data_IF_643319881951
#
_entry.id   IF_643319881951
#
_cell.length_a   1.000
_cell.length_b   1.000
_cell.length_c   1.000
_cell.angle_alpha   90.00
_cell.angle_beta   90.00
_cell.angle_gamma   90.00
#
_symmetry.space_group_name_H-M   'P 1'
#
loop_
_entity.id
_entity.type
_entity.pdbx_description
1 polymer ?
#
# COMPACT_ATOMS: atom_id res chain seq x y z
N UNK A 1 -2.33 -11.58 30.53
CA UNK A 1 -1.56 -10.19 30.72
C UNK A 1 -2.98 -10.04 31.75
N UNK A 2 -2.64 -9.24 32.45
CA UNK A 2 -3.77 -8.51 33.46
C UNK A 2 -3.92 -7.21 32.54
N UNK A 3 -5.20 -7.14 32.97
CA UNK A 3 -6.22 -6.43 32.32
C UNK A 3 -5.94 -5.17 33.03
N UNK A 4 -4.78 -4.72 33.16
CA UNK A 4 -4.39 -2.91 34.11
C UNK A 4 -5.34 -1.79 33.26
N UNK A 5 -6.39 -1.80 34.17
CA UNK A 5 -6.84 -0.31 33.76
C UNK A 5 -6.31 1.15 33.74
N UNK A 6 -5.72 1.38 32.49
CA UNK A 6 -5.64 2.50 32.22
C UNK A 6 -5.50 3.68 32.62
N UNK A 7 -7.27 3.79 32.97
CA UNK A 7 -7.73 4.85 33.39
C UNK A 7 -7.90 5.02 34.91
N UNK A 8 -8.18 3.87 35.67
CA UNK A 8 -7.02 4.01 37.08
C UNK A 8 -6.01 4.14 37.05
N UNK A 9 -5.06 3.71 36.30
CA UNK A 9 -3.62 4.72 36.34
C UNK A 9 -4.24 5.67 36.40
N UNK A 10 -4.30 6.14 35.39
CA UNK A 10 -4.04 8.24 35.39
C UNK A 10 -4.75 8.51 36.35
N UNK A 11 -5.81 7.94 36.96
CA UNK A 11 -6.50 8.69 38.22
C UNK A 11 -5.82 8.69 39.35
N UNK A 12 -5.27 7.29 39.29
CA UNK A 12 -3.85 7.02 40.95
C UNK A 12 -2.68 8.52 40.91
N UNK A 13 -2.32 8.57 39.65
CA UNK A 13 -0.84 9.28 39.26
C UNK A 13 -1.81 10.42 39.09
N UNK A 14 -3.24 11.29 38.84
CA UNK A 14 -3.22 12.43 38.58
C UNK A 14 -3.25 13.25 39.97
N UNK A 15 -2.87 14.88 39.83
CA UNK A 15 -2.61 15.36 41.00
C UNK A 15 -3.99 15.61 41.79
N UNK A 16 -4.00 15.04 43.43
CA UNK A 16 -5.37 14.79 43.96
C UNK A 16 -5.71 16.33 44.58
N UNK A 17 -6.76 16.34 44.64
CA UNK A 17 -7.49 18.00 45.23
C UNK A 17 -7.06 18.09 46.28
N UNK A 18 -7.35 19.44 47.12
CA UNK A 18 -7.15 19.21 48.42
C UNK A 18 -8.24 18.88 49.47
N UNK A 19 -7.65 18.39 50.30
CA UNK A 19 -8.72 18.55 51.29
C UNK A 19 -9.80 18.91 52.04
N UNK A 20 -10.44 18.68 52.38
CA UNK A 20 -11.38 19.71 53.09
C UNK A 20 -11.16 19.60 54.83
N UNK A 21 -11.65 20.30 55.55
CA UNK A 21 -11.19 20.53 57.10
C UNK A 21 -12.27 19.29 57.90
N UNK A 22 -11.99 18.35 58.22
CA UNK A 22 -12.68 18.03 59.15
C UNK A 22 -13.46 18.47 60.19
N UNK A 23 -13.08 19.29 60.50
CA UNK A 23 -13.73 20.53 61.83
C UNK A 23 -14.78 21.83 60.76
N UNK A 24 -14.32 22.10 59.96
CA UNK A 24 -15.58 23.06 59.54
C UNK A 24 -15.87 23.08 57.79
N UNK A 25 -15.29 22.15 57.28
CA UNK A 25 -15.77 21.46 55.85
C UNK A 25 -14.68 22.53 54.90
N UNK A 26 -13.92 23.50 55.32
CA UNK A 26 -13.74 24.24 54.33
C UNK A 26 -12.55 23.68 53.83
N UNK A 27 -11.88 24.47 52.42
CA UNK A 27 -10.87 23.96 51.94
C UNK A 27 -9.62 23.84 52.45
N UNK A 28 -8.67 23.44 52.70
CA UNK A 28 -7.79 23.57 53.17
C UNK A 28 -6.49 23.66 52.49
N UNK A 29 -5.71 24.54 53.25
CA UNK A 29 -4.24 25.52 52.51
C UNK A 29 -3.11 24.42 52.41
N UNK A 30 -2.22 24.51 51.41
CA UNK A 30 -1.01 23.52 51.85
C UNK A 30 -0.33 25.07 52.56
N UNK A 31 -0.14 24.13 53.99
CA UNK A 31 1.01 24.75 55.21
C UNK A 31 2.73 24.68 54.75
N UNK A 32 2.80 23.19 54.37
CA UNK A 32 4.01 22.91 54.46
C UNK A 32 4.29 21.58 53.40
N UNK A 33 5.19 21.74 51.67
CA UNK A 33 5.28 20.92 51.18
C UNK A 33 7.15 20.02 51.54
N UNK A 34 7.06 18.96 51.72
CA UNK A 34 8.42 18.47 51.96
C UNK A 34 8.42 16.81 51.03
N UNK A 35 8.59 17.24 49.91
CA UNK A 35 8.94 15.88 49.08
C UNK A 35 7.46 15.47 48.65
N UNK A 36 7.52 14.23 49.08
CA UNK A 36 6.40 13.63 48.80
C UNK A 36 4.67 13.89 50.03
N UNK A 37 5.47 14.50 51.03
CA UNK A 37 4.29 14.77 51.94
C UNK A 37 3.79 16.34 51.75
N UNK A 38 2.67 16.47 52.16
CA UNK A 38 2.00 17.53 51.75
C UNK A 38 0.80 17.82 53.27
N UNK A 39 1.64 18.48 53.81
CA UNK A 39 0.79 18.97 54.95
C UNK A 39 -0.48 20.51 55.10
N UNK A 40 -1.74 19.97 55.37
CA UNK A 40 -3.04 20.73 54.49
C UNK A 40 -3.19 21.20 55.84
N UNK A 41 -3.90 22.26 56.44
CA UNK A 41 -4.28 23.19 57.43
C UNK A 41 -5.28 23.64 56.96
N UNK A 42 -6.61 24.38 58.02
CA UNK A 42 -7.72 24.76 58.01
C UNK A 42 -7.24 26.64 58.53
N UNK A 43 -6.28 27.24 57.71
CA UNK A 43 -6.27 28.85 57.93
C UNK A 43 -7.20 29.54 58.73
N UNK A 44 -8.59 29.40 58.05
CA UNK A 44 -9.65 30.72 58.13
C UNK A 44 -9.21 31.53 58.09
N UNK A 45 -8.51 32.13 57.16
CA UNK A 45 -8.68 33.00 55.98
C UNK A 45 -9.12 33.07 54.84
N UNK A 46 -9.74 34.37 54.64
CA UNK A 46 -9.83 34.75 53.55
C UNK A 46 -9.18 35.55 52.92
N UNK A 47 -8.76 35.97 51.56
CA UNK A 47 -7.99 36.86 51.32
C UNK A 47 -8.86 37.84 50.38
N UNK A 48 -8.90 38.94 50.37
CA UNK A 48 -9.93 39.62 48.99
C UNK A 48 -9.05 41.40 48.76
N UNK A 49 -9.26 42.04 48.55
CA UNK A 49 -8.55 43.36 47.87
C UNK A 49 -8.45 44.49 49.51
N UNK A 50 -8.96 43.82 50.39
CA UNK A 50 -8.72 44.69 51.67
C UNK A 50 -7.60 44.14 52.52
N UNK A 51 -7.09 42.54 51.99
CA UNK A 51 -6.47 42.12 52.86
C UNK A 51 -6.47 40.82 53.27
N UNK A 52 -6.13 40.07 54.31
CA UNK A 52 -6.22 38.70 54.99
C UNK A 52 -7.13 38.84 55.95
N UNK A 53 -8.16 38.54 56.01
CA UNK A 53 -9.32 38.53 57.33
C UNK A 53 -9.56 36.88 57.59
N UNK A 54 -9.50 37.05 59.22
CA UNK A 54 -9.94 35.99 59.56
C UNK A 54 -11.11 35.62 60.19
N UNK A 55 -12.18 34.34 59.91
CA UNK A 55 -13.48 34.53 60.34
C UNK A 55 -13.57 34.52 62.10
N UNK A 56 -14.34 35.20 62.46
CA UNK A 56 -14.78 35.19 63.76
C UNK A 56 -14.61 34.01 65.38
N UNK A 57 -13.51 34.57 65.63
CA UNK A 57 -13.08 33.81 66.49
C UNK A 57 -11.43 32.79 66.36
N UNK A 58 -11.19 32.86 64.70
CA UNK A 58 -9.89 32.68 64.40
C UNK A 58 -8.87 33.43 64.63
N UNK A 59 -7.43 32.71 64.36
CA UNK A 59 -6.51 33.65 64.28
C UNK A 59 -5.14 32.82 63.97
N UNK A 60 -4.28 33.50 63.64
CA UNK A 60 -2.97 32.42 63.15
C UNK A 60 -2.54 31.75 64.15
N UNK A 61 -2.41 30.51 63.62
CA UNK A 61 -2.17 29.04 64.54
C UNK A 61 -2.89 28.89 65.53
N UNK A 62 -4.00 29.18 65.48
CA UNK A 62 -5.52 28.79 66.35
C UNK A 62 -5.72 27.47 66.97
N UNK A 63 -6.47 27.01 67.59
CA UNK A 63 -6.06 25.63 67.73
C UNK A 63 -7.20 24.94 67.52
N UNK A 64 -7.69 25.47 66.18
CA UNK A 64 -8.70 25.15 65.01
C UNK A 64 -7.61 24.64 64.14
N UNK A 65 -6.52 25.43 63.30
CA UNK A 65 -5.38 25.41 63.09
C UNK A 65 -4.58 24.52 63.29
N UNK A 66 -4.30 24.36 64.97
CA UNK A 66 -3.64 23.27 65.40
C UNK A 66 -4.18 21.29 65.16
N UNK A 67 -5.41 21.36 65.53
CA UNK A 67 -6.50 20.36 65.25
C UNK A 67 -6.50 19.48 63.65
N UNK A 68 -6.84 20.91 63.23
CA UNK A 68 -7.38 20.86 61.58
C UNK A 68 -6.10 20.19 61.03
N UNK A 69 -4.66 20.05 61.28
CA UNK A 69 -3.28 19.78 60.03
C UNK A 69 -3.66 18.50 60.00
N UNK A 70 -3.60 18.04 58.78
CA UNK A 70 -3.17 16.82 58.29
C UNK A 70 -2.12 16.70 57.01
N UNK A 71 -1.33 15.55 57.29
CA UNK A 71 -0.40 15.15 56.26
C UNK A 71 -0.86 13.95 55.21
N UNK A 72 -0.89 14.22 54.07
CA UNK A 72 -0.89 13.70 52.55
C UNK A 72 0.01 12.93 51.94
N UNK A 73 0.34 12.08 51.71
CA UNK A 73 1.26 10.96 50.72
C UNK A 73 0.46 11.59 49.21
N UNK A 74 1.51 12.69 48.63
CA UNK A 74 1.52 12.92 47.09
C UNK A 74 1.94 11.70 46.85
N UNK A 75 1.14 11.38 45.67
CA UNK A 75 1.50 10.13 44.84
C UNK A 75 0.87 10.47 43.23
N UNK A 76 0.88 11.47 42.70
CA UNK A 76 0.92 12.04 41.23
C UNK A 76 1.95 11.88 41.18
N UNK A 77 2.32 11.40 39.71
CA UNK A 77 3.22 11.26 38.88
C UNK A 77 3.11 11.79 37.24
N UNK A 78 4.07 12.65 37.25
CA UNK A 78 3.54 13.34 35.53
C UNK A 78 4.28 12.37 34.93
N UNK A 79 5.45 11.65 35.28
CA UNK A 79 6.31 11.30 34.14
C UNK A 79 5.44 10.11 33.68
N UNK A 80 4.54 9.49 34.92
CA UNK A 80 3.72 8.21 34.49
C UNK A 80 2.97 8.72 33.35
N UNK A 81 2.23 10.02 33.47
CA UNK A 81 1.17 10.49 33.07
C UNK A 81 1.54 10.69 31.93
N UNK A 82 2.61 10.91 31.31
CA UNK A 82 3.46 11.34 30.26
C UNK A 82 3.78 10.24 29.04
N UNK A 83 3.85 8.94 30.25
CA UNK A 83 4.16 8.00 29.60
C UNK A 83 2.86 6.80 28.93
N UNK A 84 1.75 7.26 29.51
CA UNK A 84 0.25 6.95 28.97
C UNK A 84 0.03 7.07 28.26
N UNK A 85 0.66 8.42 27.68
CA UNK A 85 -0.05 9.82 26.69
C UNK A 85 0.59 9.03 25.11
N UNK A 86 2.29 8.83 25.87
CA UNK A 86 3.22 8.21 24.56
C UNK A 86 3.02 6.78 23.99
N UNK A 87 2.37 5.96 24.77
CA UNK A 87 1.95 4.91 24.70
C UNK A 87 0.49 4.50 24.07
N UNK A 88 -0.34 5.82 24.08
CA UNK A 88 -1.99 5.85 23.34
C UNK A 88 -1.36 6.67 21.78
N UNK A 89 -0.38 7.41 21.56
CA UNK A 89 -0.18 7.79 20.45
C UNK A 89 0.63 6.61 19.76
N UNK A 90 1.38 5.94 20.76
CA UNK A 90 2.08 4.51 19.75
C UNK A 90 0.91 3.57 19.09
N UNK A 91 0.13 3.45 20.28
CA UNK A 91 -1.12 2.25 19.60
C UNK A 91 -1.83 2.94 18.78
N UNK A 92 -2.40 4.17 18.39
CA UNK A 92 -2.98 4.67 17.42
C UNK A 92 -2.03 4.92 16.30
N UNK A 93 -1.16 4.74 16.35
CA UNK A 93 0.02 4.60 15.04
C UNK A 93 0.16 3.54 14.56
N UNK A 94 0.51 2.72 15.35
CA UNK A 94 0.40 0.78 15.15
C UNK A 94 -1.11 0.45 14.64
N UNK A 95 -2.45 1.00 14.90
CA UNK A 95 -3.63 1.08 14.17
C UNK A 95 -3.73 1.29 12.98
N UNK A 96 -2.98 3.01 12.71
CA UNK A 96 -3.14 3.17 11.42
C UNK A 96 -1.67 2.46 10.44
N UNK A 97 -0.64 2.01 11.09
CA UNK A 97 0.13 1.14 10.19
C UNK A 97 -0.61 -0.29 9.86
N UNK A 98 -1.17 -0.64 10.49
CA UNK A 98 -2.25 -1.88 10.55
C UNK A 98 -3.29 -2.06 9.38
N UNK A 99 -3.88 -0.66 9.12
CA UNK A 99 -5.10 -0.48 8.78
C UNK A 99 -4.54 -0.18 7.05
N UNK A 100 -3.07 0.68 6.88
CA UNK A 100 -2.57 0.66 5.57
C UNK A 100 -2.23 -0.19 5.24
N UNK A 101 -1.75 -1.20 5.75
CA UNK A 101 -0.55 -2.52 5.19
C UNK A 101 -2.18 -3.83 4.58
N UNK A 102 -3.19 -3.81 5.29
CA UNK A 102 -4.21 -4.22 5.05
C UNK A 102 -4.55 -3.59 3.53
N UNK A 103 -4.83 -2.55 3.45
CA UNK A 103 -5.56 -1.61 2.12
C UNK A 103 -4.28 -1.68 1.38
N UNK A 104 -3.07 -1.77 1.43
CA UNK A 104 -2.24 -2.11 0.72
C UNK A 104 -2.11 -3.30 -0.10
N UNK A 105 -2.47 -3.98 0.86
CA UNK A 105 -2.26 -5.79 0.72
C UNK A 105 -3.22 -6.03 -0.12
N UNK A 106 -4.66 -5.68 -0.28
CA UNK A 106 -5.56 -5.81 -0.94
C UNK A 106 -5.38 -5.08 -2.45
N UNK A 107 -4.73 -3.83 -2.69
CA UNK A 107 -4.58 -3.28 -3.53
C UNK A 107 -2.91 -4.28 -4.41
N UNK A 108 -2.83 -4.86 -3.94
CA UNK A 108 -1.37 -5.79 -4.33
C UNK A 108 -1.72 -7.13 -5.74
N UNK A 109 -3.37 -7.55 -4.52
CA UNK A 109 -3.80 -8.67 -4.77
C UNK A 109 -4.74 -8.42 -6.22
N UNK A 110 -5.16 -7.49 -6.55
CA UNK A 110 -5.77 -6.54 -7.63
C UNK A 110 -4.80 -6.97 -8.90
N UNK A 111 -3.58 -6.09 -8.20
CA UNK A 111 -2.75 -5.95 -9.00
C UNK A 111 -2.14 -7.32 -9.79
N UNK A 112 -1.38 -7.88 -9.15
CA UNK A 112 -1.58 -9.22 -9.62
C UNK A 112 -2.31 -10.25 -10.19
N UNK A 113 -3.57 -10.20 -10.15
CA UNK A 113 -4.65 -10.27 -10.59
C UNK A 113 -4.89 -9.94 -12.67
N UNK A 114 -4.47 -8.89 -12.13
CA UNK A 114 -4.66 -8.08 -13.91
C UNK A 114 -2.92 -8.54 -14.61
N UNK A 115 -2.13 -8.52 -13.64
CA UNK A 115 -0.90 -9.18 -14.59
C UNK A 115 -0.79 -10.51 -15.17
N UNK A 116 -1.53 -11.40 -13.97
CA UNK A 116 -1.79 -12.64 -14.35
C UNK A 116 -2.63 -12.91 -15.93
N UNK A 117 -3.55 -11.97 -15.63
CA UNK A 117 -4.69 -12.17 -16.79
C UNK A 117 -3.96 -11.37 -18.07
N UNK A 118 -2.94 -10.39 -17.72
CA UNK A 118 -2.40 -9.53 -18.92
C UNK A 118 -1.39 -11.25 -19.46
N UNK A 119 -0.74 -11.54 -18.39
CA UNK A 119 0.81 -12.46 -19.20
C UNK A 119 -0.18 -13.73 -19.68
N UNK A 120 -1.55 -14.26 -19.52
CA UNK A 120 -2.37 -15.05 -20.07
C UNK A 120 -3.01 -14.55 -21.42
N UNK A 121 -2.96 -13.50 -21.61
CA UNK A 121 -3.67 -12.74 -22.99
C UNK A 121 -2.07 -12.62 -23.74
N UNK A 122 -1.16 -12.52 -23.37
CA UNK A 122 0.56 -12.38 -24.25
C UNK A 122 0.64 -13.95 -24.66
N UNK A 123 0.96 -14.66 -23.96
CA UNK A 123 0.89 -15.95 -24.11
C UNK A 123 -0.23 -16.46 -25.00
N UNK A 124 -1.19 -16.36 -24.75
CA UNK A 124 -2.51 -16.62 -25.67
C UNK A 124 -2.07 -16.11 -27.32
N UNK A 125 -1.81 -14.56 -27.34
CA UNK A 125 -1.06 -13.98 -28.82
C UNK A 125 -0.04 -14.82 -29.20
N UNK A 126 0.99 -14.76 -28.54
CA UNK A 126 2.16 -15.76 -28.56
C UNK A 126 2.06 -17.35 -29.11
N UNK A 127 0.75 -17.63 -29.13
CA UNK A 127 0.96 -19.24 -29.89
C UNK A 127 0.08 -19.01 -30.55
N UNK A 128 -1.06 -17.98 -30.84
CA UNK A 128 -1.16 -17.91 -32.40
C UNK A 128 -0.35 -17.15 -33.29
N UNK A 129 0.95 -16.87 -32.97
CA UNK A 129 1.47 -16.00 -33.71
C UNK A 129 2.46 -17.22 -34.58
N UNK A 130 2.12 -17.11 -35.64
CA UNK A 130 3.52 -18.63 -36.47
C UNK A 130 4.58 -17.55 -36.52
N UNK A 131 5.55 -18.58 -35.66
CA UNK A 131 6.68 -17.85 -36.16
C UNK A 131 7.82 -19.22 -36.67
N UNK A 132 8.65 -18.28 -37.71
CA UNK A 132 9.41 -19.10 -38.75
C UNK A 132 10.49 -19.84 -38.28
N UNK A 133 10.59 -21.10 -38.88
CA UNK A 133 11.62 -22.07 -38.31
C UNK A 133 13.07 -21.61 -38.61
N UNK A 134 14.03 -22.14 -38.20
CA UNK A 134 15.72 -21.27 -38.57
C UNK A 134 16.05 -21.78 -39.68
N UNK A 135 16.18 -20.64 -40.33
CA UNK A 135 16.58 -20.44 -41.73
C UNK A 135 14.85 -20.84 -42.70
N UNK A 136 13.75 -20.61 -42.19
CA UNK A 136 12.84 -20.48 -42.96
C UNK A 136 12.22 -18.84 -43.17
N UNK A 137 11.72 -18.57 -44.17
CA UNK A 137 11.12 -17.11 -44.46
C UNK A 137 9.49 -17.14 -44.25
N UNK A 138 9.13 -16.50 -43.35
CA UNK A 138 7.39 -16.84 -43.06
C UNK A 138 6.80 -15.54 -43.51
N UNK A 139 6.27 -15.65 -44.85
CA UNK A 139 5.06 -14.56 -45.30
C UNK A 139 4.25 -14.85 -44.58
N UNK A 140 3.68 -13.74 -43.64
CA UNK A 140 2.18 -13.77 -43.90
C UNK A 140 1.21 -12.79 -44.45
N UNK A 141 -0.08 -12.87 -45.40
CA UNK A 141 -0.24 -12.44 -46.29
C UNK A 141 -1.94 -12.50 -45.16
N UNK A 142 -2.29 -10.92 -44.88
CA UNK A 142 -3.05 -10.47 -44.07
C UNK A 142 -4.19 -9.61 -45.32
N UNK A 143 -5.50 -9.46 -44.77
CA UNK A 143 -6.33 -8.14 -45.45
C UNK A 143 -7.77 -9.01 -45.16
N UNK A 144 -8.82 -8.01 -45.83
CA UNK A 144 -9.95 -7.86 -45.57
C UNK A 144 -10.33 -9.26 -46.68
N UNK A 145 -11.58 -9.73 -46.50
CA UNK A 145 -12.18 -10.69 -47.64
C UNK A 145 -12.65 -10.03 -48.88
N UNK A 146 -12.09 -10.66 -50.27
CA UNK A 146 -12.37 -10.01 -51.38
C UNK A 146 -11.54 -9.10 -52.02
N UNK A 147 -9.84 -8.57 -50.93
CA UNK A 147 -9.24 -7.80 -51.21
C UNK A 147 -7.79 -8.59 -52.08
N UNK A 148 -8.36 -9.68 -52.88
CA UNK A 148 -7.46 -10.49 -54.01
C UNK A 148 -5.92 -10.76 -52.58
N UNK A 149 -6.10 -10.84 -51.59
CA UNK A 149 -5.06 -11.81 -50.72
C UNK A 149 -4.21 -12.88 -51.81
N UNK A 150 -5.21 -13.70 -51.97
CA UNK A 150 -4.92 -15.63 -52.65
C UNK A 150 -4.39 -15.46 -54.06
N UNK A 151 -4.66 -14.31 -54.90
CA UNK A 151 -3.88 -13.55 -55.59
C UNK A 151 -3.15 -13.51 -55.68
N UNK A 152 -2.12 -12.85 -54.65
CA UNK A 152 -0.89 -12.18 -54.70
C UNK A 152 -0.04 -13.37 -54.04
N UNK A 153 -0.79 -14.35 -52.79
CA UNK A 153 0.08 -15.33 -52.27
C UNK A 153 0.19 -16.20 -53.40
N UNK A 154 -0.37 -16.57 -54.29
CA UNK A 154 -0.29 -17.67 -55.47
C UNK A 154 0.59 -16.97 -56.62
N UNK A 155 0.91 -16.03 -56.40
CA UNK A 155 1.93 -15.28 -57.62
C UNK A 155 3.25 -15.27 -56.75
N UNK A 156 3.28 -15.19 -55.51
CA UNK A 156 4.41 -15.48 -54.62
C UNK A 156 4.98 -17.04 -54.75
N UNK A 157 3.58 -18.04 -54.75
CA UNK A 157 3.92 -19.52 -54.83
C UNK A 157 5.05 -19.86 -56.37
N UNK A 158 4.41 -19.04 -57.26
CA UNK A 158 4.54 -19.22 -58.84
C UNK A 158 6.41 -18.83 -58.76
N UNK A 159 5.77 -17.43 -58.26
CA UNK A 159 7.44 -16.93 -58.80
C UNK A 159 8.75 -17.54 -57.50
N UNK A 160 8.29 -18.01 -56.46
CA UNK A 160 9.50 -19.18 -55.77
C UNK A 160 9.91 -20.09 -56.51
N UNK A 161 8.26 -20.78 -57.17
CA UNK A 161 8.60 -22.01 -57.89
C UNK A 161 9.67 -21.66 -59.32
N UNK A 162 9.74 -21.18 -59.93
CA UNK A 162 10.20 -20.46 -60.98
C UNK A 162 11.99 -20.51 -60.50
N UNK A 163 12.36 -19.69 -58.89
CA UNK A 163 13.37 -19.45 -58.84
C UNK A 163 13.82 -20.84 -58.65
N UNK A 164 13.38 -21.92 -58.30
CA UNK A 164 13.93 -22.92 -57.72
C UNK A 164 13.70 -23.01 -55.89
N UNK A 165 13.06 -21.80 -55.40
CA UNK A 165 12.72 -22.14 -53.68
C UNK A 165 11.72 -22.66 -53.44
N UNK A 166 11.85 -23.92 -52.14
CA UNK A 166 10.63 -24.73 -52.05
C UNK A 166 9.72 -23.84 -50.80
N UNK A 167 8.47 -23.90 -51.75
CA UNK A 167 7.30 -23.50 -51.25
C UNK A 167 6.49 -24.00 -50.64
N UNK A 168 5.66 -24.25 -49.30
CA UNK A 168 4.92 -24.80 -49.04
C UNK A 168 3.28 -23.30 -48.47
N UNK A 169 2.63 -24.00 -49.28
CA UNK A 169 1.48 -22.35 -49.36
C UNK A 169 0.21 -23.68 -47.90
N UNK A 170 0.37 -23.35 -46.28
CA UNK A 170 -0.56 -23.90 -45.99
C UNK A 170 -2.42 -22.98 -45.70
N UNK A 171 -3.05 -23.76 -45.45
CA UNK A 171 -4.54 -23.18 -46.04
C UNK A 171 -4.58 -22.72 -47.20
N UNK A 172 -4.39 -23.13 -48.34
CA UNK A 172 -4.51 -22.18 -49.38
C UNK A 172 -5.71 -22.71 -50.47
N UNK A 173 -6.02 -24.08 -50.03
CA UNK A 173 -6.60 -25.10 -51.04
C UNK A 173 -7.80 -24.72 -50.90
N UNK A 174 -8.71 -24.29 -49.64
CA UNK A 174 -10.16 -23.87 -49.79
C UNK A 174 -10.93 -22.93 -50.79
N UNK A 175 -9.82 -22.04 -50.72
CA UNK A 175 -10.11 -20.93 -51.58
C UNK A 175 -9.71 -20.99 -53.14
N UNK A 176 -9.09 -21.58 -53.47
CA UNK A 176 -8.09 -22.15 -54.65
C UNK A 176 -9.44 -22.81 -55.38
N UNK A 177 -10.26 -23.77 -54.92
CA UNK A 177 -11.21 -24.22 -55.54
C UNK A 177 -12.82 -23.56 -55.29
N UNK A 178 -13.07 -22.41 -54.69
CA UNK A 178 -13.61 -21.60 -54.65
C UNK A 178 -14.26 -20.51 -55.91
N UNK A 179 -12.96 -20.09 -56.17
CA UNK A 179 -13.21 -18.66 -57.21
C UNK A 179 -13.07 -19.25 -58.85
N UNK A 180 -12.77 -20.60 -59.00
CA UNK A 180 -12.18 -20.72 -60.49
C UNK A 180 -11.27 -19.99 -61.04
N UNK A 181 -10.84 -18.39 -61.17
CA UNK A 181 -10.50 -17.43 -61.92
C UNK A 181 -8.98 -17.39 -61.61
N UNK A 182 -8.73 -17.42 -63.41
CA UNK A 182 -7.31 -17.00 -63.40
C UNK A 182 -6.73 -16.53 -62.22
N UNK A 183 -5.67 -16.34 -61.64
CA UNK A 183 -5.03 -15.21 -60.97
C UNK A 183 -4.76 -14.04 -61.50
N UNK A 184 -4.46 -13.92 -62.87
CA UNK A 184 -4.42 -12.62 -63.64
C UNK A 184 -5.72 -11.67 -63.19
N UNK A 185 -6.52 -12.54 -63.53
CA UNK A 185 -8.40 -11.76 -64.09
C UNK A 185 -8.95 -11.35 -62.85
N UNK A 186 -8.14 -12.05 -61.37
CA UNK A 186 -8.22 -11.27 -59.79
C UNK A 186 -7.34 -10.59 -59.55
N UNK A 187 -6.06 -10.50 -59.74
CA UNK A 187 -5.09 -8.90 -60.11
C UNK A 187 -5.71 -7.67 -60.58
N UNK A 188 -6.04 -7.96 -61.92
CA UNK A 188 -7.13 -6.96 -62.77
C UNK A 188 -8.32 -6.64 -62.13
N UNK A 189 -8.75 -7.32 -61.66
CA UNK A 189 -10.26 -6.77 -60.94
C UNK A 189 -10.07 -6.47 -59.81
N UNK A 190 -8.94 -6.57 -59.00
CA UNK A 190 -8.59 -6.35 -57.28
C UNK A 190 -7.96 -5.16 -57.39
N UNK A 191 -7.46 -5.26 -58.41
CA UNK A 191 -5.94 -3.54 -58.15
C UNK A 191 -5.17 -3.68 -56.33
N UNK A 192 -4.68 -4.88 -55.86
CA UNK A 192 -4.30 -4.92 -54.88
C UNK A 192 -3.08 -3.90 -54.27
N UNK A 193 -2.70 -3.06 -53.64
CA UNK A 193 -1.46 -3.00 -53.27
C UNK A 193 -0.46 -3.68 -52.13
N UNK A 194 0.58 -3.88 -52.70
CA UNK A 194 1.57 -4.38 -51.51
C UNK A 194 2.65 -3.52 -50.67
N UNK A 195 2.70 -3.30 -49.46
CA UNK A 195 4.06 -2.87 -48.69
C UNK A 195 4.64 -4.09 -48.03
N UNK A 196 5.99 -3.79 -48.61
CA UNK A 196 6.66 -5.04 -47.80
C UNK A 196 7.76 -4.25 -46.77
N UNK A 197 7.72 -4.84 -45.70
CA UNK A 197 8.59 -4.21 -44.16
C UNK A 197 9.22 -5.34 -44.34
N UNK A 198 10.78 -4.89 -44.44
CA UNK A 198 11.74 -6.04 -43.87
C UNK A 198 11.86 -5.36 -42.15
N UNK A 199 11.73 -7.14 -41.67
CA UNK A 199 11.78 -6.85 -39.56
C UNK A 199 12.69 -7.75 -39.59
N UNK A 200 13.54 -7.34 -39.14
CA UNK A 200 15.16 -8.27 -38.81
C UNK A 200 14.52 -9.29 -37.32
N UNK A 201 14.29 -10.68 -37.00
CA UNK A 201 14.48 -11.25 -35.75
C UNK A 201 15.80 -11.54 -35.44
N UNK A 202 16.48 -10.95 -34.20
CA UNK A 202 17.63 -11.39 -34.28
C UNK A 202 17.08 -13.12 -33.34
N UNK A 203 18.67 -13.64 -33.49
CA UNK A 203 19.28 -15.14 -33.17
C UNK A 203 19.13 -15.15 -31.78
N UNK A 204 18.35 -15.68 -31.36
CA UNK A 204 18.01 -15.90 -29.68
C UNK A 204 19.70 -15.82 -29.17
N UNK A 205 20.35 -15.38 -28.42
CA UNK A 205 22.19 -15.61 -28.31
C UNK A 205 21.62 -16.93 -26.70
N UNK A 206 21.70 -17.72 -27.27
CA UNK A 206 21.39 -19.04 -26.44
C UNK A 206 23.00 -19.48 -26.53
N UNK A 207 23.81 -19.29 -25.44
CA UNK A 207 24.79 -20.59 -24.52
C UNK A 207 26.13 -21.06 -25.83
N UNK A 208 27.18 -20.08 -24.67
CA UNK A 208 28.80 -20.36 -24.62
C UNK A 208 28.39 -21.85 -24.50
N UNK A 209 29.10 -23.06 -25.57
CA UNK A 209 29.66 -24.14 -25.27
C UNK A 209 31.12 -23.51 -24.77
N UNK A 210 31.25 -23.83 -23.28
CA UNK A 210 32.67 -24.00 -22.91
C UNK A 210 33.62 -25.23 -24.17
N UNK A 211 34.89 -24.18 -24.19
CA UNK A 211 35.52 -24.71 -25.30
C UNK A 211 36.47 -25.80 -24.51
N UNK A 212 36.55 -27.67 -25.11
CA UNK A 212 37.65 -28.06 -24.55
C UNK A 212 38.72 -27.67 -24.60
N UNK A 213 39.59 -27.41 -23.36
CA UNK A 213 41.11 -26.91 -23.28
C UNK A 213 41.53 -28.67 -23.21
N UNK A 214 42.44 -27.91 -24.82
CA UNK A 214 43.49 -29.37 -24.89
C UNK A 214 43.94 -28.49 -25.53
N UNK A 215 45.34 -27.96 -25.17
CA UNK A 215 46.72 -28.03 -25.08
C UNK A 215 47.74 -27.62 -23.94
#
# INVERSE_FOLDING_TARGET
>A
MSNIDKQALRERYSPKPAPECHICGAEMTIQRMSASRITYGCVGATYDDKGCHYADGRSIADDHYEQSRVTVVDVSDPEVLALQDELEHYKSREERVTKLVLDNSTSWDALYKKLAAAEKRTAELEAREIKPAKGEVLVVVSGFTGCGKSAIAGEIEIAMKAIGVPVQWTNGDAEKHMTGADWLTAIEMYKPTVRIVEVNVPRAAGIKVKGNDCE
#
